data_IF_799845495544
#
_entry.id   IF_799845495544
#
_cell.length_a   1.000
_cell.length_b   1.000
_cell.length_c   1.000
_cell.angle_alpha   90.00
_cell.angle_beta   90.00
_cell.angle_gamma   90.00
#
_symmetry.space_group_name_H-M   'P 1'
#
loop_
_entity.id
_entity.type
_entity.pdbx_description
1 polymer ?
#
# COMPACT_ATOMS: atom_id res chain seq x y z
N UNK A 1 -20.72 15.14 11.34
CA UNK A 1 -20.52 15.18 9.70
C UNK A 1 -19.86 13.84 10.07
N UNK A 2 -19.97 12.83 9.18
CA UNK A 2 -18.75 12.23 8.28
C UNK A 2 -17.62 12.69 7.71
N UNK A 3 -16.50 12.84 8.27
CA UNK A 3 -15.64 13.57 7.32
C UNK A 3 -15.36 12.43 5.83
N UNK A 4 -15.46 13.66 4.57
CA UNK A 4 -15.36 12.93 3.54
C UNK A 4 -14.48 12.05 2.98
N UNK A 5 -15.06 11.19 2.57
CA UNK A 5 -13.79 10.09 2.70
C UNK A 5 -12.99 10.26 1.43
N UNK A 6 -11.79 10.04 1.32
CA UNK A 6 -10.92 10.14 0.75
C UNK A 6 -9.95 8.65 0.40
N UNK A 7 -10.36 8.77 -0.92
CA UNK A 7 -9.31 7.92 -2.10
C UNK A 7 -8.24 7.72 -2.71
N UNK A 8 -7.54 6.90 -2.48
CA UNK A 8 -6.11 7.06 -3.05
C UNK A 8 -5.99 5.73 -4.72
N UNK A 9 -5.73 6.20 -5.23
CA UNK A 9 -5.59 5.08 -6.32
C UNK A 9 -3.80 4.07 -5.92
N UNK A 10 -3.95 3.39 -5.07
CA UNK A 10 -2.65 2.36 -5.24
C UNK A 10 -2.42 2.04 -6.82
N UNK A 11 -0.96 1.65 -6.77
CA UNK A 11 -0.09 1.97 -7.96
C UNK A 11 -0.79 1.30 -8.76
N UNK A 12 -1.44 -0.51 -8.58
CA UNK A 12 -2.02 -1.48 -9.65
C UNK A 12 -3.20 -0.98 -10.05
N UNK A 13 -3.91 -0.07 -9.32
CA UNK A 13 -5.69 0.29 -9.74
C UNK A 13 -6.14 1.37 -10.85
N UNK A 14 -4.69 1.64 -10.93
CA UNK A 14 -4.50 2.54 -12.38
C UNK A 14 -3.62 2.16 -13.21
N UNK A 15 -3.31 1.42 -13.92
CA UNK A 15 -1.66 0.50 -14.54
C UNK A 15 -2.07 -0.27 -14.87
N UNK A 16 -1.24 -1.01 -15.50
CA UNK A 16 -1.02 -1.97 -16.75
C UNK A 16 0.25 -2.77 -15.87
N UNK A 17 0.96 -2.85 -14.79
CA UNK A 17 1.61 -4.04 -14.07
C UNK A 17 1.46 -4.38 -13.02
N UNK A 18 2.13 -5.36 -12.58
CA UNK A 18 1.64 -5.78 -11.14
C UNK A 18 3.15 -6.35 -10.08
N UNK A 19 3.05 -6.63 -9.89
CA UNK A 19 4.62 -7.18 -8.59
C UNK A 19 5.31 -8.53 -9.10
N UNK A 20 6.39 -7.99 -9.44
CA UNK A 20 7.14 -9.30 -10.47
C UNK A 20 6.75 -9.71 -11.20
N UNK A 21 6.07 -8.70 -12.13
CA UNK A 21 6.18 -8.91 -13.56
C UNK A 21 7.45 -8.88 -14.19
N UNK A 22 6.95 -8.68 -15.86
CA UNK A 22 8.37 -8.34 -16.48
C UNK A 22 8.97 -7.11 -16.10
N UNK A 23 8.28 -6.51 -16.06
CA UNK A 23 8.04 -5.11 -15.74
C UNK A 23 7.38 -3.98 -14.10
N UNK A 24 7.66 -3.71 -13.87
CA UNK A 24 6.64 -2.76 -12.69
C UNK A 24 6.65 -1.72 -13.10
N UNK A 25 7.84 -0.72 -14.04
CA UNK A 25 7.34 0.47 -14.89
C UNK A 25 6.43 0.24 -15.73
N UNK A 26 5.39 1.17 -15.70
CA UNK A 26 4.19 1.46 -16.50
C UNK A 26 4.20 2.27 -17.86
N UNK A 27 4.04 1.35 -19.14
CA UNK A 27 3.91 1.76 -20.37
C UNK A 27 3.03 3.15 -20.48
N UNK A 28 2.17 3.33 -19.42
CA UNK A 28 0.93 4.24 -19.40
C UNK A 28 1.70 5.44 -18.99
N UNK A 29 1.64 6.68 -19.53
CA UNK A 29 2.68 8.03 -19.67
C UNK A 29 1.75 7.88 -18.10
N UNK A 30 2.83 8.86 -16.94
CA UNK A 30 2.52 9.16 -15.59
C UNK A 30 1.26 10.42 -15.61
N UNK A 31 1.04 11.12 -16.14
CA UNK A 31 0.06 12.27 -16.46
C UNK A 31 -1.31 11.89 -16.52
N UNK A 32 -1.46 10.17 -17.57
CA UNK A 32 -2.87 9.92 -18.18
C UNK A 32 -3.15 9.01 -16.82
N UNK A 33 -2.34 8.56 -16.43
CA UNK A 33 -3.11 7.88 -15.19
C UNK A 33 -3.40 8.98 -13.60
N UNK A 34 -2.54 9.98 -13.91
CA UNK A 34 -2.87 11.02 -12.86
C UNK A 34 -4.29 11.59 -13.19
N UNK A 35 -4.32 11.70 -14.36
CA UNK A 35 -5.96 12.26 -15.06
C UNK A 35 -6.70 11.25 -15.06
N UNK A 36 -6.34 10.39 -15.12
CA UNK A 36 -7.45 9.35 -14.95
C UNK A 36 -7.94 9.22 -13.47
N UNK A 37 -7.23 9.07 -12.83
CA UNK A 37 -7.59 9.14 -11.00
C UNK A 37 -8.35 10.03 -10.70
N UNK A 38 -7.84 11.15 -11.09
CA UNK A 38 -8.26 12.62 -10.37
C UNK A 38 -10.08 12.90 -11.00
N UNK A 39 -10.02 12.28 -12.83
CA UNK A 39 -11.22 12.50 -12.86
C UNK A 39 -12.27 10.88 -12.69
N UNK A 40 -11.43 10.04 -11.89
CA UNK A 40 -12.65 9.03 -11.18
C UNK A 40 -13.30 9.85 -10.00
N UNK A 41 -12.29 10.58 -9.45
CA UNK A 41 -12.55 10.95 -8.24
C UNK A 41 -11.52 11.04 -6.88
N UNK A 42 -10.58 10.09 -7.56
CA UNK A 42 -9.46 10.16 -6.41
C UNK A 42 -8.67 11.68 -5.89
N UNK A 43 -7.86 11.77 -4.94
CA UNK A 43 -7.27 12.58 -4.65
C UNK A 43 -6.01 12.45 -3.87
N UNK A 44 -5.51 11.26 -4.13
CA UNK A 44 -4.56 10.48 -3.78
C UNK A 44 -3.71 9.51 -4.69
N UNK A 45 -2.62 9.16 -5.03
CA UNK A 45 -1.71 8.08 -5.89
C UNK A 45 -1.26 7.43 -5.22
N UNK A 46 -1.01 6.20 -5.16
CA UNK A 46 0.16 5.63 -4.80
C UNK A 46 1.41 4.74 -5.93
N UNK A 47 2.72 4.99 -5.68
CA UNK A 47 3.99 4.51 -6.75
C UNK A 47 4.20 3.63 -6.14
N UNK A 48 5.01 2.23 -6.95
CA UNK A 48 5.66 1.74 -7.02
C UNK A 48 7.39 2.27 -7.10
N UNK A 49 8.43 1.72 -6.66
CA UNK A 49 9.74 2.11 -6.57
C UNK A 49 10.24 1.61 -8.21
N UNK A 50 9.88 0.94 -8.84
CA UNK A 50 10.59 1.03 -10.54
C UNK A 50 10.00 1.89 -10.88
N UNK A 51 8.91 2.31 -10.64
CA UNK A 51 8.08 2.89 -11.73
C UNK A 51 8.43 4.72 -11.12
N UNK A 52 8.32 5.00 -10.09
CA UNK A 52 8.46 6.38 -9.28
C UNK A 52 10.17 6.62 -10.24
N UNK A 53 11.06 5.95 -9.79
CA UNK A 53 12.51 6.09 -10.39
C UNK A 53 12.33 6.61 -11.95
N UNK A 54 11.46 5.53 -12.47
CA UNK A 54 11.92 5.73 -14.11
C UNK A 54 11.34 6.83 -14.69
N UNK A 55 9.74 7.53 -13.43
CA UNK A 55 9.24 8.99 -13.83
C UNK A 55 9.85 9.83 -13.43
N UNK A 56 10.62 10.18 -12.46
CA UNK A 56 11.69 10.74 -11.48
C UNK A 56 12.88 11.15 -12.70
N UNK A 57 13.32 10.19 -13.14
CA UNK A 57 14.33 10.02 -14.16
C UNK A 57 13.92 10.65 -15.49
N UNK A 58 12.71 10.85 -16.12
CA UNK A 58 11.70 11.08 -17.20
C UNK A 58 11.86 12.83 -17.20
N UNK A 59 10.86 12.97 -15.82
CA UNK A 59 10.72 14.25 -15.83
C UNK A 59 10.66 15.00 -14.38
N UNK A 60 11.42 14.47 -13.19
CA UNK A 60 11.70 15.05 -12.48
C UNK A 60 10.57 15.26 -11.06
N UNK A 61 10.81 14.90 -9.98
CA UNK A 61 9.74 15.67 -8.77
C UNK A 61 9.37 16.81 -9.16
N UNK A 62 9.53 17.93 -9.08
CA UNK A 62 8.86 19.19 -9.19
C UNK A 62 7.57 18.89 -10.55
N UNK A 63 8.00 18.53 -11.81
CA UNK A 63 6.84 18.20 -12.40
C UNK A 63 5.89 17.05 -12.31
N UNK A 64 6.23 16.12 -11.42
CA UNK A 64 5.56 14.89 -11.31
C UNK A 64 4.41 16.30 -10.12
N UNK A 65 5.14 16.67 -9.15
CA UNK A 65 4.35 17.74 -8.25
C UNK A 65 3.19 18.30 -8.74
N UNK A 66 3.78 19.11 -10.07
CA UNK A 66 3.02 20.04 -10.56
C UNK A 66 1.68 19.28 -11.48
N UNK A 67 2.07 18.20 -12.20
CA UNK A 67 0.94 17.40 -12.87
C UNK A 67 -0.18 16.73 -11.59
N UNK A 68 0.29 16.40 -10.43
CA UNK A 68 -0.57 15.83 -9.61
C UNK A 68 -1.32 17.43 -8.93
N UNK A 69 -0.66 18.57 -8.35
CA UNK A 69 -1.39 19.30 -8.19
C UNK A 69 -2.50 20.12 -9.10
N UNK A 70 -2.21 20.20 -10.21
CA UNK A 70 -3.30 20.71 -11.58
C UNK A 70 -4.07 19.93 -11.39
N UNK A 71 -4.23 18.72 -11.16
CA UNK A 71 -5.58 17.94 -11.48
C UNK A 71 -5.59 17.43 -9.72
N UNK A 72 -5.71 17.92 -8.55
CA UNK A 72 -6.53 18.10 -7.49
C UNK A 72 -5.54 16.47 -6.36
N UNK A 73 -4.78 16.07 -6.83
CA UNK A 73 -4.23 14.46 -6.63
C UNK A 73 -3.03 15.37 -5.32
N UNK A 74 -3.18 15.06 -4.45
CA UNK A 74 -2.32 15.90 -2.96
C UNK A 74 -1.48 14.96 -2.25
N UNK A 75 -2.23 13.51 -2.03
CA UNK A 75 -1.39 12.36 -0.95
C UNK A 75 -0.99 11.46 -2.11
N UNK A 76 0.41 11.17 -1.34
CA UNK A 76 0.79 10.26 -1.44
C UNK A 76 1.39 8.81 -0.95
N UNK A 77 1.36 7.90 -1.22
CA UNK A 77 1.96 6.62 -0.86
C UNK A 77 2.96 6.05 -1.43
N UNK A 78 4.11 5.44 -1.26
CA UNK A 78 5.18 5.41 -2.21
C UNK A 78 5.50 3.46 -1.46
N UNK A 79 5.93 2.61 -2.46
CA UNK A 79 6.40 1.58 -2.12
C UNK A 79 7.24 1.15 -2.76
N UNK A 80 7.71 0.01 -2.84
CA UNK A 80 7.79 -1.24 -1.62
C UNK A 80 9.44 -1.35 -1.27
N UNK A 81 8.99 -1.22 -0.04
CA UNK A 81 10.87 -2.17 0.18
C UNK A 81 10.89 -3.38 1.28
N UNK A 82 11.95 -4.10 0.60
CA UNK A 82 12.23 -5.60 1.39
C UNK A 82 13.48 -5.49 1.65
N UNK A 83 13.93 -6.32 2.22
CA UNK A 83 15.12 -6.84 3.08
C UNK A 83 16.26 -5.79 4.19
N UNK A 84 15.42 -4.81 4.07
CA UNK A 84 15.45 -3.38 5.18
C UNK A 84 16.21 -3.87 6.71
N UNK A 85 15.78 -5.27 6.99
CA UNK A 85 16.11 -6.11 7.91
C UNK A 85 17.35 -6.90 7.66
N UNK A 86 18.02 -7.15 6.43
CA UNK A 86 19.02 -7.82 6.09
C UNK A 86 20.47 -7.39 6.45
N UNK A 87 21.67 -7.99 6.09
CA UNK A 87 22.46 -7.77 6.12
C UNK A 87 23.91 -7.61 5.36
N UNK A 88 24.69 -7.20 4.93
CA UNK A 88 25.73 -7.55 3.07
C UNK A 88 24.87 -6.59 2.15
N UNK A 89 25.39 -7.62 1.12
CA UNK A 89 25.16 -7.24 -0.45
C UNK A 89 23.37 -6.63 -0.74
N UNK A 90 22.50 -7.70 0.09
CA UNK A 90 21.07 -7.83 0.51
C UNK A 90 20.63 -5.76 1.30
N UNK A 91 21.27 -6.12 2.05
CA UNK A 91 21.26 -4.78 3.34
C UNK A 91 21.11 -3.60 2.20
N UNK A 92 22.50 -3.88 1.39
CA UNK A 92 22.98 -2.40 0.73
C UNK A 92 22.06 -2.25 -0.33
N UNK A 93 21.71 -3.12 -1.10
CA UNK A 93 20.68 -3.50 -2.22
C UNK A 93 19.34 -2.29 -1.70
N UNK A 94 18.77 -2.72 -0.59
CA UNK A 94 17.58 -2.44 -0.22
C UNK A 94 18.13 -0.69 0.57
N UNK A 95 19.18 -0.74 0.98
CA UNK A 95 19.27 0.52 1.51
C UNK A 95 19.60 2.03 0.29
N UNK A 96 19.50 1.45 -1.13
CA UNK A 96 19.35 2.35 -2.33
C UNK A 96 18.08 2.35 -2.35
N UNK A 97 16.75 1.48 -2.33
CA UNK A 97 15.69 1.60 -2.61
C UNK A 97 15.34 2.88 -1.45
N UNK A 98 15.50 2.02 -0.13
CA UNK A 98 15.08 3.50 0.98
C UNK A 98 15.39 4.44 0.52
N UNK A 99 16.66 4.60 -0.02
CA UNK A 99 17.13 6.45 -0.23
C UNK A 99 15.90 7.12 -1.44
N UNK A 100 15.87 6.21 -2.43
CA UNK A 100 15.21 6.80 -3.57
C UNK A 100 13.41 6.89 -2.93
N UNK A 101 13.06 5.66 -1.77
CA UNK A 101 11.36 5.76 -1.17
C UNK A 101 11.98 7.16 -0.34
N UNK A 102 12.61 7.91 0.37
CA UNK A 102 12.62 8.75 1.11
C UNK A 102 12.92 10.06 0.66
N UNK A 103 13.63 10.10 -0.74
CA UNK A 103 13.50 11.34 -1.75
C UNK A 103 12.42 11.34 -2.47
N UNK A 104 12.05 10.31 -2.87
CA UNK A 104 10.80 10.59 -3.04
C UNK A 104 9.22 11.19 -1.90
N UNK A 105 9.24 10.14 -0.86
CA UNK A 105 8.35 10.86 0.07
C UNK A 105 8.97 12.38 1.03
N UNK A 106 9.60 13.16 0.90
CA UNK A 106 10.34 14.63 0.99
C UNK A 106 9.77 15.18 -0.18
N UNK A 107 9.91 15.06 -1.44
CA UNK A 107 9.61 15.81 -2.91
C UNK A 107 8.01 15.75 -2.86
N UNK A 108 7.52 14.57 -2.81
CA UNK A 108 6.41 14.42 -3.36
C UNK A 108 4.73 14.48 -1.84
N UNK A 109 5.63 14.76 -0.68
CA UNK A 109 4.91 14.87 0.87
C UNK A 109 4.55 13.39 0.92
N UNK A 110 4.93 11.87 0.42
CA UNK A 110 4.35 11.32 1.05
C UNK A 110 4.07 11.15 2.42
N UNK A 111 2.56 10.48 2.66
CA UNK A 111 2.50 10.03 3.82
C UNK A 111 3.14 9.00 4.23
N UNK A 112 3.25 7.90 3.86
CA UNK A 112 3.62 6.70 4.46
C UNK A 112 4.64 5.91 3.03
N UNK A 113 5.32 5.30 3.61
CA UNK A 113 6.45 4.42 2.52
C UNK A 113 5.64 2.88 3.02
N UNK A 114 5.31 1.87 2.66
CA UNK A 114 5.22 0.40 2.58
C UNK A 114 6.41 -0.10 2.40
N UNK A 115 6.23 -1.29 3.22
CA UNK A 115 7.51 -2.25 3.62
C UNK A 115 6.86 -3.13 3.78
N UNK A 116 7.64 -4.81 3.62
CA UNK A 116 7.34 -6.67 3.74
C UNK A 116 8.13 -6.52 4.46
N UNK A 117 7.73 -7.85 4.61
CA UNK A 117 8.43 -8.84 5.51
C UNK A 117 9.15 -9.45 4.53
N UNK A 118 10.10 -10.86 5.18
CA UNK A 118 10.74 -11.77 4.30
C UNK A 118 9.93 -12.89 3.48
N UNK A 119 10.15 -12.84 2.59
CA UNK A 119 9.21 -14.01 1.53
C UNK A 119 9.07 -15.54 1.81
N UNK A 120 9.48 -15.99 2.82
CA UNK A 120 9.74 -17.33 3.15
C UNK A 120 8.90 -17.66 4.61
N UNK A 121 9.21 -18.76 5.05
CA UNK A 121 8.49 -19.39 6.00
C UNK A 121 9.40 -19.05 7.40
N UNK A 122 10.71 -18.27 7.32
CA UNK A 122 11.78 -18.28 8.40
C UNK A 122 10.79 -17.37 9.53
N UNK A 123 11.33 -18.20 10.68
CA UNK A 123 10.41 -17.26 12.36
C UNK A 123 10.92 -15.83 12.06
N UNK A 124 10.70 -15.20 12.36
CA UNK A 124 10.99 -13.48 12.19
C UNK A 124 11.74 -13.55 13.37
N UNK A 125 13.18 -12.86 13.55
CA UNK A 125 14.03 -12.32 14.47
C UNK A 125 13.97 -10.93 14.99
N UNK A 126 12.20 -10.62 16.03
CA UNK A 126 12.07 -9.81 16.39
C UNK A 126 12.92 -8.48 17.01
N UNK A 127 13.67 -9.13 17.69
CA UNK A 127 14.76 -8.08 17.88
C UNK A 127 15.47 -7.33 16.56
N UNK A 128 16.01 -7.86 16.07
CA UNK A 128 16.92 -7.18 14.89
C UNK A 128 15.81 -6.63 13.76
N UNK A 129 14.58 -7.13 13.41
CA UNK A 129 14.05 -6.51 12.91
C UNK A 129 12.84 -5.12 13.49
N UNK A 130 12.96 -4.94 15.30
CA UNK A 130 12.67 -3.65 15.71
C UNK A 130 13.67 -2.99 15.66
N UNK A 131 14.94 -3.10 15.96
CA UNK A 131 16.14 -2.47 15.84
C UNK A 131 16.00 -1.73 14.37
N UNK A 132 15.60 -1.99 12.92
CA UNK A 132 15.93 -2.14 11.56
C UNK A 132 14.72 -1.11 11.11
N UNK A 133 13.61 -1.40 12.03
CA UNK A 133 12.32 -0.33 11.60
C UNK A 133 12.75 0.24 12.07
N UNK A 134 12.48 0.61 13.52
CA UNK A 134 13.25 2.35 14.47
C UNK A 134 14.13 2.92 13.60
N UNK A 135 15.15 2.49 13.10
CA UNK A 135 15.98 3.26 12.02
C UNK A 135 15.31 4.11 10.82
N UNK A 136 14.25 2.93 10.32
CA UNK A 136 12.95 3.54 9.19
C UNK A 136 12.44 4.34 9.54
N UNK A 137 11.62 4.44 10.60
CA UNK A 137 10.82 5.03 11.52
C UNK A 137 11.90 6.68 11.79
N UNK A 138 12.65 6.58 12.50
CA UNK A 138 13.36 7.73 12.32
C UNK A 138 13.77 8.60 10.58
N UNK A 139 13.99 7.83 9.94
CA UNK A 139 14.10 8.25 8.82
C UNK A 139 13.06 8.87 8.09
N UNK A 140 11.89 8.05 8.31
CA UNK A 140 10.71 8.76 7.56
C UNK A 140 10.18 9.85 8.57
N UNK A 141 10.31 10.12 9.70
CA UNK A 141 10.19 11.45 10.75
C UNK A 141 10.69 12.70 9.94
N UNK A 142 12.20 12.56 9.37
CA UNK A 142 12.79 13.22 9.27
C UNK A 142 12.56 13.82 7.80
N UNK A 143 11.51 13.06 7.19
CA UNK A 143 10.95 13.65 5.45
C UNK A 143 9.32 13.77 5.98
N UNK A 144 9.10 13.90 6.94
CA UNK A 144 7.48 13.77 7.34
C UNK A 144 6.67 13.07 6.98
N UNK A 145 7.43 11.49 7.00
CA UNK A 145 6.21 10.50 6.27
C UNK A 145 6.15 9.41 7.74
N UNK A 146 5.84 8.27 7.33
CA UNK A 146 5.73 7.29 8.49
C UNK A 146 6.19 5.68 7.50
N UNK A 147 6.16 5.13 8.35
CA UNK A 147 6.42 3.53 8.13
C UNK A 147 5.26 2.32 8.20
N UNK A 148 5.45 2.15 6.88
CA UNK A 148 3.46 1.01 7.12
C UNK A 148 4.23 -0.10 6.88
N UNK A 149 4.11 -1.16 7.98
CA UNK A 149 4.60 -2.54 7.90
C UNK A 149 3.51 -3.38 6.85
N UNK A 150 3.15 -3.96 5.84
CA UNK A 150 2.65 -4.38 5.35
C UNK A 150 2.53 -6.52 5.64
N UNK A 151 1.31 -6.15 6.70
CA UNK A 151 0.74 -7.89 6.90
C UNK A 151 0.49 -8.90 6.10
N UNK A 152 1.55 -9.58 5.40
CA UNK A 152 1.38 -10.42 4.07
C UNK A 152 1.24 -11.96 4.42
N UNK A 153 0.31 -12.47 4.13
CA UNK A 153 0.37 -13.87 4.90
C UNK A 153 1.12 -15.12 4.18
N UNK A 154 2.05 -14.80 3.10
CA UNK A 154 3.39 -15.72 2.85
C UNK A 154 4.84 -14.98 3.00
N UNK A 155 4.93 -14.34 3.94
CA UNK A 155 5.89 -13.19 4.78
C UNK A 155 6.03 -14.14 5.86
N UNK A 156 7.37 -13.63 6.53
CA UNK A 156 7.72 -14.29 7.86
C UNK A 156 7.11 -13.08 9.03
N UNK A 157 6.41 -12.04 8.45
CA UNK A 157 5.43 -10.71 8.92
C UNK A 157 4.06 -11.35 8.38
N UNK A 158 3.34 -12.34 8.72
CA UNK A 158 2.25 -12.66 8.37
C UNK A 158 0.61 -12.53 9.26
N UNK A 159 1.11 -12.20 10.44
CA UNK A 159 0.06 -11.58 11.08
C UNK A 159 0.51 -10.64 12.23
N UNK A 160 -0.66 -10.19 12.65
CA UNK A 160 -0.57 -8.82 13.53
C UNK A 160 -0.18 -9.36 15.03
N UNK A 161 0.00 -10.45 15.42
CA UNK A 161 1.20 -10.72 16.68
C UNK A 161 2.39 -10.48 16.08
N UNK A 162 3.02 -10.92 15.43
CA UNK A 162 4.36 -10.60 14.67
C UNK A 162 4.71 -8.87 14.68
N UNK A 163 3.88 -8.67 14.12
CA UNK A 163 3.90 -7.04 13.54
C UNK A 163 3.72 -5.92 14.73
N UNK A 164 3.11 -6.42 15.65
CA UNK A 164 2.71 -5.71 16.95
C UNK A 164 4.29 -5.98 17.87
N UNK A 165 4.42 -7.16 17.91
CA UNK A 165 5.98 -7.43 18.46
C UNK A 165 6.97 -6.27 18.04
N UNK A 166 6.88 -6.29 16.65
CA UNK A 166 8.36 -5.58 16.15
C UNK A 166 8.19 -3.92 16.31
N UNK A 167 6.25 -3.64 16.22
CA UNK A 167 5.95 -2.21 16.49
C UNK A 167 6.26 -1.84 18.09
N UNK A 168 5.99 -2.83 19.34
CA UNK A 168 6.00 -2.55 20.12
C UNK A 168 7.78 -2.10 20.55
N UNK A 169 8.14 -3.37 20.40
CA UNK A 169 10.30 -3.06 20.70
C UNK A 169 10.53 -2.29 20.34
N UNK A 170 10.12 -1.54 18.56
CA UNK A 170 10.74 -0.32 18.22
C UNK A 170 10.66 0.57 18.48
N UNK A 171 9.13 1.03 19.50
CA UNK A 171 8.90 2.11 20.19
C UNK A 171 8.42 3.31 19.82
N UNK A 172 8.97 3.19 18.33
CA UNK A 172 8.63 4.60 17.55
C UNK A 172 7.19 4.95 17.14
N UNK A 173 6.87 6.11 17.19
CA UNK A 173 5.51 6.85 16.79
C UNK A 173 5.22 6.46 14.74
N UNK A 174 6.15 7.13 14.32
CA UNK A 174 6.30 6.85 12.98
C UNK A 174 5.88 5.73 12.43
N UNK A 175 6.24 4.68 13.09
CA UNK A 175 6.05 3.17 12.56
C UNK A 175 4.48 2.74 12.61
N UNK A 176 4.03 1.98 12.00
CA UNK A 176 2.97 1.14 12.41
C UNK A 176 2.17 0.39 11.02
N UNK A 177 1.06 -0.03 10.88
CA UNK A 177 0.29 -1.11 9.44
C UNK A 177 0.13 -0.49 8.41
N UNK A 178 0.27 -1.34 7.64
CA UNK A 178 -0.37 -1.48 6.33
C UNK A 178 -1.66 -2.65 6.16
N UNK A 179 -2.75 -1.90 6.27
CA UNK A 179 -4.09 -3.43 6.90
C UNK A 179 -4.94 -3.49 5.35
N UNK A 180 -4.82 -4.46 4.57
CA UNK A 180 -5.26 -5.07 3.46
C UNK A 180 -5.97 -5.54 3.46
N UNK A 181 -7.14 -5.46 3.18
CA UNK A 181 -8.18 -6.56 3.47
C UNK A 181 -7.68 -7.92 2.86
N UNK A 182 -6.95 -8.19 1.37
CA UNK A 182 -6.60 -9.27 1.02
C UNK A 182 -6.32 -9.98 1.86
N UNK A 183 -5.05 -9.51 2.47
CA UNK A 183 -3.84 -10.00 3.21
C UNK A 183 -4.56 -10.53 4.52
N UNK A 184 -5.33 -9.86 5.38
CA UNK A 184 -6.31 -10.25 6.51
C UNK A 184 -7.34 -11.44 6.15
N UNK A 185 -8.02 -10.87 5.30
CA UNK A 185 -8.72 -12.22 5.23
C UNK A 185 -8.38 -14.19 4.64
N UNK A 186 -7.16 -13.64 3.67
CA UNK A 186 -6.07 -15.10 3.41
C UNK A 186 -5.36 -15.53 4.22
N UNK A 187 -4.81 -14.48 5.20
CA UNK A 187 -4.29 -14.36 6.78
C UNK A 187 -4.97 -15.28 7.65
N UNK A 188 -6.79 -15.65 7.11
CA UNK A 188 -7.46 -16.18 8.51
C UNK A 188 -7.65 -15.15 9.51
N UNK A 189 -7.16 -13.76 9.62
CA UNK A 189 -6.85 -12.55 10.65
C UNK A 189 -8.91 -12.08 10.68
N UNK A 190 -9.63 -12.36 12.05
CA UNK A 190 -10.73 -11.62 11.65
C UNK A 190 -10.84 -10.38 12.06
N UNK A 191 -11.96 -9.55 11.15
CA UNK A 191 -12.23 -7.93 11.55
C UNK A 191 -12.38 -7.48 12.91
N UNK A 192 -12.53 -7.95 13.70
CA UNK A 192 -12.45 -8.09 15.23
C UNK A 192 -10.98 -8.18 15.52
N UNK A 193 -9.85 -8.54 15.37
CA UNK A 193 -8.88 -8.25 15.72
C UNK A 193 -8.32 -6.82 15.24
N UNK A 194 -8.40 -6.75 14.20
CA UNK A 194 -8.15 -5.36 12.96
C UNK A 194 -9.07 -4.20 13.79
N UNK A 195 -10.44 -4.54 14.01
CA UNK A 195 -11.30 -3.15 15.08
C UNK A 195 -10.33 -3.19 16.27
N UNK A 196 -9.16 -3.93 17.09
CA UNK A 196 -9.22 -3.66 18.13
C UNK A 196 -7.36 -2.91 17.85
N UNK A 197 -7.05 -2.82 17.05
CA UNK A 197 -5.77 -2.03 16.80
C UNK A 197 -5.87 -0.37 17.27
N UNK A 198 -4.90 -0.38 18.24
CA UNK A 198 -4.94 1.44 18.55
C UNK A 198 -4.25 1.91 17.68
N UNK A 199 -5.22 3.05 17.22
CA UNK A 199 -5.41 4.17 16.02
C UNK A 199 -4.15 4.50 15.34
N UNK A 200 -2.95 4.88 16.04
CA UNK A 200 -1.59 5.22 16.19
C UNK A 200 -1.28 3.89 15.32
N UNK A 201 -1.40 2.83 15.21
CA UNK A 201 -0.82 1.64 14.51
C UNK A 201 -1.45 1.37 13.21
N UNK A 202 -2.36 2.00 12.71
CA UNK A 202 -2.85 2.09 11.15
C UNK A 202 -2.37 2.87 10.39
N UNK A 203 -1.21 3.01 9.61
CA UNK A 203 -1.04 4.27 8.78
C UNK A 203 -1.55 4.42 7.50
N UNK A 204 -2.08 2.70 6.84
CA UNK A 204 -2.12 2.51 5.38
C UNK A 204 -3.70 2.02 5.20
N UNK A 205 -4.73 2.00 4.88
CA UNK A 205 -5.61 0.70 4.57
C UNK A 205 -5.72 0.32 3.54
N UNK A 206 -5.99 -0.78 2.92
CA UNK A 206 -6.14 -0.72 1.40
C UNK A 206 -7.60 -1.99 0.98
N UNK A 207 -7.84 -1.16 0.14
CA UNK A 207 -9.45 -2.15 0.02
C UNK A 207 -9.34 -2.71 -1.56
N UNK A 208 -9.64 -3.61 -1.77
CA UNK A 208 -10.52 -4.68 -2.47
C UNK A 208 -11.12 -5.70 -2.28
N UNK A 209 -11.31 -7.14 -3.05
CA UNK A 209 -12.39 -8.21 -2.23
C UNK A 209 -11.20 -9.34 -3.16
N UNK A 210 -11.82 -10.47 -3.09
CA UNK A 210 -11.39 -11.42 -3.81
C UNK A 210 -12.71 -12.78 -3.46
N UNK A 211 -12.36 -14.02 -4.54
CA UNK A 211 -13.53 -14.74 -4.19
C UNK A 211 -13.24 -15.74 -3.25
N UNK A 212 -14.09 -16.46 -2.26
CA UNK A 212 -13.93 -17.63 -1.29
C UNK A 212 -12.48 -18.68 -1.83
N UNK A 213 -12.58 -18.87 -2.80
CA UNK A 213 -11.55 -19.87 -3.37
C UNK A 213 -10.41 -19.33 -3.12
N UNK A 214 -9.38 -19.75 -3.48
CA UNK A 214 -7.93 -19.61 -3.44
C UNK A 214 -7.74 -19.78 -5.40
N UNK A 215 -7.35 -18.85 -5.93
CA UNK A 215 -7.20 -19.54 -7.22
C UNK A 215 -5.59 -19.73 -7.35
N UNK A 216 -4.90 -21.09 -7.39
CA UNK A 216 -3.54 -21.33 -7.79
C UNK A 216 -3.15 -21.14 -6.59
N UNK A 217 -2.32 -20.42 -6.54
CA UNK A 217 -1.41 -20.46 -4.72
C UNK A 217 -1.80 -19.08 -4.66
N UNK A 218 -1.32 -18.70 -3.07
CA UNK A 218 -1.82 -17.58 -2.42
C UNK A 218 -0.74 -16.26 -3.51
N UNK A 219 0.44 -16.56 -4.21
CA UNK A 219 0.69 -15.58 -4.97
C UNK A 219 0.27 -15.87 -6.36
N UNK A 220 -0.19 -16.24 -6.62
CA UNK A 220 -0.90 -16.28 -7.79
C UNK A 220 -2.49 -15.21 -8.02
N UNK A 221 -3.00 -15.61 -6.66
CA UNK A 221 -4.26 -15.18 -6.20
C UNK A 221 -4.22 -13.57 -6.25
N UNK A 222 -3.22 -13.36 -4.74
CA UNK A 222 -2.70 -12.14 -4.90
C UNK A 222 -2.62 -11.21 -6.56
N UNK A 223 -1.52 -11.64 -7.32
CA UNK A 223 -1.31 -11.20 -8.22
C UNK A 223 -2.62 -10.65 -9.04
N UNK A 224 -3.64 -11.80 -9.61
CA UNK A 224 -4.33 -11.82 -10.89
C UNK A 224 -5.82 -11.68 -10.78
N UNK A 225 -6.26 -11.96 -9.32
CA UNK A 225 -7.64 -11.96 -8.65
C UNK A 225 -8.18 -11.58 -7.88
N UNK A 226 -7.95 -10.49 -7.61
CA UNK A 226 -8.54 -9.69 -6.54
C UNK A 226 -9.41 -9.17 -7.53
N UNK A 227 -10.57 -8.99 -6.83
CA UNK A 227 -12.06 -8.01 -7.51
C UNK A 227 -11.87 -6.37 -6.54
N UNK A 228 -13.02 -5.89 -7.54
CA UNK A 228 -13.62 -4.38 -6.96
C UNK A 228 -14.03 -5.06 -5.61
N UNK A 229 -14.06 -3.93 -4.53
CA UNK A 229 -14.43 -3.77 -3.32
C UNK A 229 -15.85 -4.10 -3.70
N UNK A 230 -16.31 -4.98 -2.39
CA UNK A 230 -17.53 -5.41 -2.52
C UNK A 230 -18.21 -6.33 -3.85
N UNK A 231 -17.48 -7.00 -4.39
CA UNK A 231 -17.76 -7.70 -5.87
C UNK A 231 -17.32 -9.00 -5.05
N UNK A 232 -16.20 -9.67 -3.69
CA UNK A 232 -16.13 -11.06 -3.46
C UNK A 232 -16.73 -11.60 -2.05
N UNK A 233 -16.00 -12.24 -1.64
CA UNK A 233 -16.64 -12.81 -0.48
C UNK A 233 -15.92 -12.36 0.95
N UNK A 234 -15.37 -11.16 0.81
CA UNK A 234 -14.48 -10.63 2.20
C UNK A 234 -15.34 -9.96 2.82
N UNK A 235 -16.73 -9.38 2.55
CA UNK A 235 -17.32 -8.72 4.09
C UNK A 235 -16.80 -7.35 3.76
N UNK A 236 -16.06 -6.18 2.68
CA UNK A 236 -15.61 -5.22 2.72
C UNK A 236 -16.35 -4.34 3.37
N UNK A 237 -17.82 -4.28 3.36
CA UNK A 237 -18.37 -2.95 4.14
C UNK A 237 -18.11 -3.19 5.89
N UNK A 238 -17.58 -4.67 6.10
CA UNK A 238 -17.65 -4.85 7.72
C UNK A 238 -15.80 -4.49 7.90
N UNK A 239 -15.24 -4.89 7.23
CA UNK A 239 -14.05 -4.31 7.20
C UNK A 239 -13.35 -3.03 7.28
N UNK A 240 -14.54 -2.18 6.57
CA UNK A 240 -14.59 -0.89 6.58
C UNK A 240 -14.92 -0.45 7.75
N UNK A 241 -15.94 -1.04 8.71
CA UNK A 241 -16.42 -0.62 9.80
C UNK A 241 -15.11 -1.20 10.88
N UNK A 242 -14.46 -2.53 10.80
CA UNK A 242 -13.54 -2.61 11.60
C UNK A 242 -12.90 -1.40 11.60
N UNK A 243 -11.98 -0.96 10.82
CA UNK A 243 -10.91 0.01 10.41
C UNK A 243 -11.59 1.03 10.60
N UNK A 244 -12.78 1.95 10.92
CA UNK A 244 -13.27 2.90 11.55
C UNK A 244 -13.72 2.87 12.58
N UNK A 245 -13.79 1.48 13.85
CA UNK A 245 -13.48 1.48 15.12
C UNK A 245 -12.08 1.39 16.08
N UNK A 246 -11.42 1.45 15.05
CA UNK A 246 -9.76 1.90 15.41
C UNK A 246 -9.99 3.28 15.30
N UNK A 247 -10.43 4.00 14.31
CA UNK A 247 -10.17 5.44 14.78
C UNK A 247 -9.55 6.02 13.46
N UNK A 248 -9.60 5.04 12.68
CA UNK A 248 -8.78 5.75 11.72
C UNK A 248 -9.47 7.00 10.80
N UNK A 249 -8.35 7.60 10.36
CA UNK A 249 -9.38 9.36 9.66
C UNK A 249 -8.61 9.77 8.54
N UNK A 250 -7.94 8.69 7.77
CA UNK A 250 -7.20 8.87 7.10
C UNK A 250 -7.50 9.18 5.20
N UNK A 251 -6.16 8.43 4.46
CA UNK A 251 -7.01 8.03 3.00
C UNK A 251 -6.94 6.43 3.32
N UNK A 252 -7.84 6.10 2.45
CA UNK A 252 -7.90 4.77 2.07
C UNK A 252 -8.06 4.27 0.86
N UNK A 253 -6.69 3.23 0.64
CA UNK A 253 -5.92 3.03 -0.52
C UNK A 253 -6.76 2.18 -1.53
N UNK A 254 -6.77 2.34 -2.92
CA UNK A 254 -8.04 0.87 -3.84
C UNK A 254 -6.49 0.19 -4.06
N UNK A 255 -6.42 -1.09 -3.67
CA UNK A 255 -5.19 -1.54 -4.76
C UNK A 255 -5.79 -2.73 -5.29
N UNK A 256 -5.74 -2.76 -7.02
CA UNK A 256 -6.80 -3.76 -7.49
C UNK A 256 -5.54 -4.63 -8.11
N UNK A 257 -5.49 -5.69 -8.21
CA UNK A 257 -4.20 -7.04 -8.70
C UNK A 257 -5.31 -8.12 -9.31
N UNK A 258 -5.51 -7.28 -10.57
CA UNK A 258 -6.68 -8.03 -11.08
C UNK A 258 -5.93 -8.54 -12.95
N UNK A 259 -6.09 -9.63 -13.33
CA UNK A 259 -5.57 -9.57 -14.39
C UNK A 259 -6.69 -9.01 -15.10
N UNK A 260 -7.90 -9.24 -15.20
CA UNK A 260 -9.09 -8.50 -16.09
C UNK A 260 -9.31 -7.08 -15.56
N UNK A 261 -8.97 -6.92 -14.56
CA UNK A 261 -9.00 -5.15 -14.04
C UNK A 261 -7.62 -4.36 -15.14
N UNK A 262 -6.69 -4.73 -15.20
CA UNK A 262 -5.28 -3.87 -15.85
C UNK A 262 -5.46 -4.30 -17.56
N UNK A 263 -6.29 -5.20 -17.94
CA UNK A 263 -6.52 -5.09 -19.41
C UNK A 263 -7.89 -4.22 -19.95
N UNK A 264 -8.37 -3.24 -18.80
CA UNK A 264 -9.42 -2.58 -18.89
C UNK A 264 -8.61 -1.16 -19.54
N UNK A 265 -9.71 -0.06 -19.89
CA UNK A 265 -9.01 1.34 -20.48
C UNK A 265 -9.18 1.94 -19.21
N UNK A 266 -7.84 2.73 -19.46
CA UNK A 266 -7.00 3.33 -17.71
C UNK A 266 -8.51 3.85 -16.88
N UNK A 267 -9.08 4.48 -17.88
CA UNK A 267 -10.54 5.44 -17.24
C UNK A 267 -10.89 4.87 -16.61
N UNK A 268 -11.79 3.76 -17.59
CA UNK A 268 -12.61 2.64 -16.90
C UNK A 268 -11.73 2.10 -15.35
N UNK A 269 -10.67 1.40 -15.88
CA UNK A 269 -9.93 0.99 -14.53
C UNK A 269 -10.08 1.90 -12.92
N UNK A 270 -10.10 3.23 -13.39
CA UNK A 270 -9.91 3.99 -11.86
C UNK A 270 -11.44 4.34 -11.86
N UNK A 271 -12.29 4.30 -12.89
CA UNK A 271 -13.47 5.00 -12.73
C UNK A 271 -14.58 3.37 -11.45
N UNK A 272 -14.00 2.23 -12.00
CA UNK A 272 -14.50 1.41 -11.54
C UNK A 272 -13.99 0.75 -10.01
N UNK A 273 -12.95 0.80 -10.07
CA UNK A 273 -12.00 1.14 -8.67
C UNK A 273 -12.80 2.14 -7.69
N UNK A 274 -12.94 3.08 -8.11
CA UNK A 274 -13.44 4.65 -7.36
C UNK A 274 -14.70 4.35 -6.67
N UNK A 275 -15.69 3.99 -7.75
CA UNK A 275 -16.64 4.10 -7.32
C UNK A 275 -17.02 2.28 -6.50
N UNK A 276 -16.59 1.46 -6.89
CA UNK A 276 -17.01 0.48 -5.75
C UNK A 276 -16.22 0.48 -4.61
N UNK A 277 -15.36 0.87 -4.55
CA UNK A 277 -14.56 1.47 -3.20
C UNK A 277 -15.47 2.86 -2.13
N UNK A 278 -15.83 3.37 -2.87
CA UNK A 278 -17.04 4.36 -2.25
C UNK A 278 -18.55 3.60 -1.86
N UNK A 279 -18.68 3.04 -2.51
CA UNK A 279 -20.32 2.17 -2.81
C UNK A 279 -20.05 1.44 -0.87
N UNK A 280 -19.25 1.13 -0.69
CA UNK A 280 -18.71 0.66 1.01
C UNK A 280 -19.00 1.77 2.08
N UNK A 281 -18.66 3.07 2.01
CA UNK A 281 -19.11 4.32 2.58
C UNK A 281 -20.51 4.92 2.71
N UNK A 282 -21.79 4.20 1.87
CA UNK A 282 -22.78 4.77 1.67
C UNK A 282 -23.91 4.32 2.45
#
# INVERSE_FOLDING_TARGET
MRNKVKLLAGHWSAGDTYPNGPTEVSSLPFRDRVEAAAWAGYTGLGIVHQDLVAVRDKIGFARMRRICGDHGIVHFEVEFLIDWFETGEKRAASDRVRKDLLEAAAELKARDIKIGGKFDEERCDIPRYAEAFASLCEDAEKVGSTIAIEVLPFTNIRDLKVSDAIIRQAGHESGGLCIDIWHMARGGIPNEEVAMLPKSYVKSVELNDASSEIVGSLWNDTLHHRLLPGEGTFKAADFVKAIEATGFDSFWSVEILSKDHRMLPLKEQAKRSFDSAMALFR
#
